data_IF_587623184748
#
_entry.id   IF_587623184748
#
_cell.length_a   1.000
_cell.length_b   1.000
_cell.length_c   1.000
_cell.angle_alpha   90.00
_cell.angle_beta   90.00
_cell.angle_gamma   90.00
#
_symmetry.space_group_name_H-M   'P 1'
#
loop_
_entity.id
_entity.type
_entity.pdbx_description
1 polymer ?
#
# COMPACT_ATOMS: atom_id res chain seq x y z
N UNK A 1 11.72 25.66 44.78
CA UNK A 1 12.15 26.78 43.69
C UNK A 1 12.08 25.54 42.53
N UNK A 2 10.90 25.87 41.47
CA UNK A 2 11.32 24.68 40.24
C UNK A 2 11.74 25.97 39.44
N UNK A 3 12.78 25.02 38.41
CA UNK A 3 13.26 25.56 37.21
C UNK A 3 12.38 24.51 36.23
N UNK A 4 11.48 25.35 35.13
CA UNK A 4 11.00 24.81 33.95
C UNK A 4 12.17 25.52 33.01
N UNK A 5 12.52 24.34 32.43
CA UNK A 5 13.96 24.24 31.17
C UNK A 5 12.58 24.92 29.99
N UNK A 6 12.23 26.45 29.69
CA UNK A 6 11.32 26.41 28.37
C UNK A 6 12.32 25.97 27.40
N UNK A 7 11.17 25.11 26.31
CA UNK A 7 11.91 24.70 24.92
C UNK A 7 11.88 25.80 23.61
N UNK A 8 13.12 26.40 23.69
CA UNK A 8 12.82 27.45 22.37
C UNK A 8 12.53 27.10 20.89
N UNK A 9 11.71 26.64 20.24
CA UNK A 9 11.90 26.61 18.60
C UNK A 9 12.47 28.12 18.06
N UNK A 10 13.59 27.81 17.82
CA UNK A 10 14.25 28.93 17.66
C UNK A 10 13.94 29.25 15.65
N UNK A 11 12.70 28.39 15.25
CA UNK A 11 12.99 29.09 13.36
C UNK A 11 12.38 28.36 13.52
N UNK A 12 10.75 28.82 12.99
CA UNK A 12 9.36 28.05 12.41
C UNK A 12 10.05 27.88 10.75
N UNK A 13 10.99 28.63 10.17
CA UNK A 13 11.60 28.55 9.07
C UNK A 13 12.20 27.20 8.58
N UNK A 14 13.07 26.09 9.57
CA UNK A 14 13.61 25.23 9.38
C UNK A 14 13.01 24.08 8.85
N UNK A 15 11.56 23.94 8.59
CA UNK A 15 10.62 23.30 7.92
C UNK A 15 11.24 23.34 6.15
N UNK A 16 11.97 22.90 5.64
CA UNK A 16 11.79 23.02 4.41
C UNK A 16 10.74 21.84 3.93
N UNK A 17 9.69 22.11 3.28
CA UNK A 17 9.16 20.85 2.79
C UNK A 17 9.19 20.14 1.59
N UNK A 18 10.88 20.69 1.14
CA UNK A 18 11.46 20.41 0.21
C UNK A 18 12.68 19.57 0.61
N UNK A 19 13.14 19.35 1.79
CA UNK A 19 14.64 19.14 2.36
C UNK A 19 14.42 17.53 2.31
N UNK A 20 14.89 16.33 1.81
CA UNK A 20 14.71 14.95 1.85
C UNK A 20 15.83 14.33 2.84
N UNK A 21 15.56 13.57 3.08
CA UNK A 21 16.60 13.30 4.39
C UNK A 21 17.59 14.03 5.13
N UNK A 22 16.85 15.31 6.01
CA UNK A 22 17.19 16.03 6.18
C UNK A 22 18.09 16.67 5.59
N UNK A 23 18.61 16.96 4.52
CA UNK A 23 19.44 17.63 4.21
C UNK A 23 20.96 16.99 3.57
N UNK A 24 21.21 15.27 4.44
CA UNK A 24 21.68 14.44 4.22
C UNK A 24 21.36 13.48 3.90
N UNK A 25 21.30 12.97 2.04
CA UNK A 25 20.94 11.69 1.91
C UNK A 25 21.85 10.68 2.27
N UNK A 26 23.16 10.98 2.63
CA UNK A 26 24.15 10.50 2.98
C UNK A 26 24.18 9.36 4.25
N UNK A 27 23.28 10.15 4.97
CA UNK A 27 22.82 9.70 6.51
C UNK A 27 21.40 9.48 6.99
N UNK A 28 20.34 10.18 6.84
CA UNK A 28 19.12 9.78 6.53
C UNK A 28 18.72 9.09 5.67
N UNK A 29 18.10 7.87 6.03
CA UNK A 29 17.52 7.13 5.01
C UNK A 29 15.65 7.25 4.67
N UNK A 30 15.11 7.97 3.67
CA UNK A 30 13.81 7.67 3.54
C UNK A 30 13.80 5.91 3.64
N UNK A 31 12.56 5.52 4.67
CA UNK A 31 12.60 4.10 4.58
C UNK A 31 11.97 3.33 3.54
N UNK A 32 10.89 4.08 2.61
CA UNK A 32 9.95 3.91 1.92
C UNK A 32 9.72 3.78 0.60
N UNK A 33 10.55 4.37 -0.06
CA UNK A 33 10.91 4.33 -2.09
C UNK A 33 9.81 3.34 -2.46
N UNK A 34 9.27 4.15 -2.49
CA UNK A 34 7.41 3.79 -3.38
C UNK A 34 7.09 4.93 -3.67
N UNK A 35 6.45 4.89 -5.10
CA UNK A 35 6.19 6.28 -5.57
C UNK A 35 5.81 7.31 -4.77
N UNK A 36 7.00 8.27 -4.77
CA UNK A 36 6.70 8.97 -3.29
C UNK A 36 5.19 9.63 -3.25
N UNK A 37 4.94 9.45 -1.73
CA UNK A 37 3.36 9.74 -1.46
C UNK A 37 2.68 10.53 -2.32
N UNK A 38 3.10 11.80 -2.49
CA UNK A 38 2.45 12.94 -3.08
C UNK A 38 2.49 12.72 -4.46
N UNK A 39 2.84 12.02 -5.09
CA UNK A 39 2.48 11.40 -6.03
C UNK A 39 1.27 10.36 -6.51
N UNK A 40 1.37 9.59 -5.35
CA UNK A 40 0.04 8.42 -5.31
C UNK A 40 -1.06 9.72 -5.26
N UNK A 41 -0.57 10.36 -3.86
CA UNK A 41 -2.24 11.83 -3.85
C UNK A 41 -2.72 12.08 -5.09
N UNK A 42 -1.43 12.76 -5.76
CA UNK A 42 -2.20 13.31 -6.59
C UNK A 42 -2.67 12.92 -8.12
N UNK A 43 -1.90 12.25 -8.45
CA UNK A 43 -2.38 11.21 -9.52
C UNK A 43 -3.08 10.77 -9.31
N UNK A 44 -3.58 9.99 -7.94
CA UNK A 44 -4.99 9.58 -7.63
C UNK A 44 -5.79 10.83 -7.47
N UNK A 45 -5.90 11.65 -7.24
CA UNK A 45 -6.88 12.43 -6.89
C UNK A 45 -7.67 13.23 -8.65
N UNK A 46 -6.44 13.86 -9.18
CA UNK A 46 -6.66 13.68 -10.77
C UNK A 46 -7.33 12.76 -11.46
N UNK A 47 -7.09 11.57 -11.49
CA UNK A 47 -7.65 10.73 -11.92
C UNK A 47 -9.08 10.03 -11.42
N UNK A 48 -9.18 10.31 -10.14
CA UNK A 48 -10.91 10.45 -9.23
C UNK A 48 -11.75 11.70 -9.98
N UNK A 49 -11.17 12.69 -9.63
CA UNK A 49 -11.91 13.54 -10.81
C UNK A 49 -12.19 13.17 -12.23
N UNK A 50 -11.44 12.92 -12.86
CA UNK A 50 -11.97 13.11 -14.15
C UNK A 50 -12.18 11.38 -14.72
N UNK A 51 -12.60 10.48 -13.40
CA UNK A 51 -13.11 9.36 -13.44
C UNK A 51 -14.97 10.06 -13.04
N UNK A 52 -15.07 11.22 -13.07
CA UNK A 52 -16.30 11.86 -12.18
C UNK A 52 -16.81 11.92 -11.14
N UNK A 53 -15.81 11.60 -9.85
CA UNK A 53 -15.91 11.42 -8.63
C UNK A 53 -16.02 13.00 -8.05
N UNK A 54 -16.74 13.84 -7.74
CA UNK A 54 -16.60 14.66 -6.53
C UNK A 54 -15.43 15.45 -6.06
N UNK A 55 -15.57 16.65 -5.75
CA UNK A 55 -14.09 17.09 -5.42
C UNK A 55 -13.81 16.41 -4.14
N UNK A 56 -14.78 16.19 -3.09
CA UNK A 56 -14.47 16.33 -1.90
C UNK A 56 -13.89 14.46 -1.96
N UNK A 57 -15.04 13.19 -2.58
CA UNK A 57 -14.29 11.85 -2.86
C UNK A 57 -12.84 12.07 -3.48
N UNK A 58 -12.86 12.57 -4.45
CA UNK A 58 -11.42 12.51 -4.89
C UNK A 58 -10.55 13.31 -4.09
N UNK A 59 -10.53 14.10 -3.06
CA UNK A 59 -9.70 14.37 -2.34
C UNK A 59 -9.46 13.18 -1.00
N UNK A 60 -10.70 12.19 -0.69
CA UNK A 60 -10.89 11.22 -0.09
C UNK A 60 -10.09 10.38 -0.27
N UNK A 61 -9.68 10.11 -1.78
CA UNK A 61 -9.38 8.65 -2.52
C UNK A 61 -7.89 9.05 -2.56
N UNK A 62 -7.59 10.17 -2.87
CA UNK A 62 -6.14 10.63 -3.66
C UNK A 62 -5.76 10.84 -1.70
N UNK A 63 -6.06 10.80 -0.86
CA UNK A 63 -5.64 10.62 0.72
C UNK A 63 -5.77 9.51 1.30
N UNK A 64 -6.15 8.28 0.85
CA UNK A 64 -6.48 6.89 0.80
C UNK A 64 -5.12 6.40 0.23
N UNK A 65 -4.96 6.63 -0.75
CA UNK A 65 -3.77 6.28 -1.37
C UNK A 65 -2.34 6.57 -1.09
N UNK A 66 -2.32 7.59 -0.56
CA UNK A 66 -1.14 8.31 0.14
C UNK A 66 -1.49 7.49 1.55
N UNK A 67 -2.12 7.01 2.08
CA UNK A 67 -1.95 6.52 3.33
C UNK A 67 -1.68 4.75 3.64
N UNK A 68 -1.98 4.06 2.42
CA UNK A 68 -1.56 2.71 2.29
C UNK A 68 -0.37 2.50 2.32
N UNK A 69 1.11 3.66 2.17
CA UNK A 69 2.13 3.42 2.56
C UNK A 69 2.68 3.36 3.79
N UNK A 70 1.74 3.41 4.96
CA UNK A 70 1.52 4.09 6.39
C UNK A 70 1.08 3.37 7.15
N UNK A 71 0.09 2.38 6.28
CA UNK A 71 -0.35 1.13 6.85
C UNK A 71 0.35 0.06 7.86
N UNK A 72 0.13 -0.45 9.07
CA UNK A 72 1.01 -1.18 10.03
C UNK A 72 1.64 -2.34 8.77
N UNK A 73 3.11 -2.70 8.57
CA UNK A 73 3.45 -3.93 7.86
C UNK A 73 3.21 -3.21 6.39
N UNK A 74 3.11 -2.13 5.87
CA UNK A 74 2.85 -2.11 4.33
C UNK A 74 4.28 -1.89 3.92
N UNK A 75 5.46 -2.07 4.30
CA UNK A 75 6.94 -1.26 4.29
C UNK A 75 7.42 -3.01 4.30
N UNK A 76 7.12 -4.30 4.85
CA UNK A 76 7.80 -5.20 5.19
C UNK A 76 8.10 -6.07 3.82
N UNK A 77 8.39 -7.52 4.19
CA UNK A 77 8.44 -7.99 3.41
C UNK A 77 7.56 -9.68 3.20
N UNK A 78 6.05 -8.88 3.71
CA UNK A 78 5.13 -9.76 3.68
C UNK A 78 4.56 -10.00 2.31
N UNK A 79 3.41 -10.89 1.83
CA UNK A 79 2.95 -11.35 1.01
C UNK A 79 2.34 -9.98 0.35
N UNK A 80 1.04 -9.32 1.81
CA UNK A 80 0.78 -8.23 1.27
C UNK A 80 1.43 -6.77 1.32
N UNK A 81 2.35 -7.02 1.94
CA UNK A 81 3.16 -5.88 1.70
C UNK A 81 3.64 -5.45 0.52
N UNK A 82 4.27 -6.71 -0.12
CA UNK A 82 5.01 -6.54 -1.28
C UNK A 82 3.79 -6.69 -2.91
N UNK A 83 2.87 -7.23 -2.78
CA UNK A 83 1.66 -7.22 -3.50
C UNK A 83 0.89 -5.93 -3.79
N UNK A 84 1.13 -4.73 -2.10
CA UNK A 84 0.93 -3.48 -2.33
C UNK A 84 1.63 -2.60 -2.97
N UNK A 85 3.07 -2.67 -3.17
CA UNK A 85 3.75 -2.03 -4.44
C UNK A 85 4.22 -3.03 -5.27
N UNK A 86 3.84 -3.61 -6.09
CA UNK A 86 3.74 -4.79 -7.00
C UNK A 86 5.62 -5.01 -6.98
N UNK A 87 5.83 -5.31 -5.83
CA UNK A 87 6.94 -6.28 -5.58
C UNK A 87 6.85 -7.39 -5.60
N UNK A 88 8.25 -8.14 -5.85
CA UNK A 88 9.17 -9.61 -5.46
C UNK A 88 8.70 -9.85 -3.60
N UNK A 89 8.35 -10.85 -3.18
CA UNK A 89 8.60 -11.05 -1.91
C UNK A 89 9.74 -12.23 -1.48
N UNK A 90 10.42 -12.36 -0.28
CA UNK A 90 11.04 -12.99 -0.19
C UNK A 90 10.63 -14.58 0.06
N UNK A 91 11.23 -15.75 -0.63
CA UNK A 91 10.46 -17.16 -0.88
C UNK A 91 9.36 -16.99 -1.81
N UNK A 92 9.33 -16.26 -2.94
CA UNK A 92 8.22 -15.77 -3.61
C UNK A 92 8.79 -16.04 -5.21
N UNK A 93 8.48 -15.45 -6.60
CA UNK A 93 8.74 -15.34 -7.66
C UNK A 93 7.91 -14.10 -8.06
N UNK A 94 8.51 -13.57 -9.39
CA UNK A 94 7.86 -12.53 -10.09
C UNK A 94 5.90 -13.01 -10.16
N UNK A 95 5.88 -14.04 -10.90
CA UNK A 95 4.84 -14.68 -11.12
C UNK A 95 3.74 -14.71 -10.17
N UNK A 96 4.19 -15.31 -8.91
CA UNK A 96 2.99 -15.28 -7.72
C UNK A 96 3.29 -13.77 -7.04
N UNK A 97 4.06 -12.85 -7.18
CA UNK A 97 3.72 -11.46 -7.01
C UNK A 97 3.18 -10.54 -7.84
N UNK A 98 2.98 -10.87 -9.23
CA UNK A 98 2.07 -10.28 -9.92
C UNK A 98 0.81 -10.90 -9.96
N UNK A 99 0.35 -11.90 -9.33
CA UNK A 99 -0.68 -12.66 -9.13
C UNK A 99 -1.39 -12.08 -7.72
N UNK A 100 -0.46 -12.52 -6.83
CA UNK A 100 -1.09 -11.22 -5.42
C UNK A 100 -1.17 -9.64 -5.30
N UNK A 101 -0.33 -8.93 -6.45
CA UNK A 101 -0.97 -7.84 -6.59
C UNK A 101 -1.92 -7.82 -7.26
N UNK A 102 -2.40 -8.49 -8.59
CA UNK A 102 -3.39 -8.29 -8.66
C UNK A 102 -5.13 -8.86 -8.21
N UNK A 103 -4.47 -9.59 -7.59
CA UNK A 103 -5.83 -10.03 -5.99
C UNK A 103 -5.61 -8.74 -5.17
N UNK A 104 -4.79 -8.12 -4.69
CA UNK A 104 -4.89 -7.23 -4.04
C UNK A 104 -6.01 -5.60 -4.32
N UNK A 105 -5.55 -5.41 -6.06
CA UNK A 105 -6.10 -4.60 -6.48
C UNK A 105 -7.86 -4.83 -6.75
N UNK A 106 -7.80 -6.14 -7.19
CA UNK A 106 -9.46 -6.90 -7.26
C UNK A 106 -10.22 -6.57 -6.29
N UNK A 107 -9.61 -6.53 -4.80
CA UNK A 107 -10.22 -6.94 -3.66
C UNK A 107 -10.38 -5.61 -3.27
N UNK A 108 -9.48 -4.64 -3.57
CA UNK A 108 -9.66 -3.35 -2.94
C UNK A 108 -10.53 -2.56 -3.99
N UNK A 109 -10.76 -2.63 -5.43
CA UNK A 109 -11.75 -2.09 -6.17
C UNK A 109 -13.46 -2.96 -5.33
N UNK A 110 -13.30 -4.55 -5.50
CA UNK A 110 -14.63 -4.68 -5.23
C UNK A 110 -15.36 -4.26 -3.61
N UNK A 111 -13.94 -4.08 -2.84
CA UNK A 111 -14.56 -3.28 -1.36
C UNK A 111 -14.56 -1.86 -1.24
N UNK A 112 -14.93 -1.18 -2.68
CA UNK A 112 -14.65 0.19 -2.80
C UNK A 112 -13.59 1.16 -2.28
N UNK A 113 -12.17 0.02 -1.76
CA UNK A 113 -11.00 0.92 -1.64
C UNK A 113 -10.05 1.16 -2.75
N UNK A 114 -10.59 2.68 -3.46
CA UNK A 114 -9.99 3.13 -4.63
C UNK A 114 -8.90 3.33 -4.37
N UNK A 115 -8.44 4.36 -2.99
CA UNK A 115 -7.22 4.49 -2.85
C UNK A 115 -6.39 3.73 -2.87
N UNK A 116 -6.56 2.52 -2.40
CA UNK A 116 -5.75 1.17 -2.54
C UNK A 116 -5.12 1.01 -3.35
N UNK A 117 -6.28 0.61 -4.02
CA UNK A 117 -6.11 0.21 -5.82
C UNK A 117 -5.48 1.06 -6.87
N UNK A 118 -5.74 2.86 -6.49
CA UNK A 118 -5.32 2.99 -6.54
C UNK A 118 -3.45 2.92 -6.78
N UNK A 119 -3.48 3.59 -5.53
CA UNK A 119 -2.00 3.04 -4.91
C UNK A 119 -1.11 2.06 -5.14
N UNK A 120 -1.77 0.59 -5.18
CA UNK A 120 -1.08 -0.20 -5.87
C UNK A 120 -0.98 -0.78 -7.12
N UNK A 121 -2.00 -0.57 -7.94
CA UNK A 121 -1.87 0.45 -9.78
C UNK A 121 -0.95 1.04 -10.02
N UNK A 122 -0.31 2.18 -9.45
CA UNK A 122 0.82 2.74 -9.67
C UNK A 122 1.93 2.40 -9.67
N UNK A 123 1.86 1.95 -8.11
CA UNK A 123 3.78 1.23 -8.21
C UNK A 123 4.12 0.14 -9.45
N UNK A 124 2.96 -0.73 -10.16
CA UNK A 124 3.53 -1.38 -10.98
C UNK A 124 4.08 -0.34 -11.71
N UNK A 125 4.16 0.55 -12.16
CA UNK A 125 4.97 1.58 -13.09
C UNK A 125 6.25 2.15 -12.68
N UNK A 126 6.95 2.31 -11.16
CA UNK A 126 7.50 2.85 -11.40
C UNK A 126 8.31 1.91 -11.02
N UNK A 127 10.23 3.13 -11.63
CA UNK A 127 11.01 2.28 -12.10
C UNK A 127 11.58 1.27 -11.32
N UNK A 128 11.35 1.39 -10.04
CA UNK A 128 12.25 0.58 -8.83
C UNK A 128 11.35 -0.73 -9.10
N UNK A 129 10.03 -1.20 -9.30
CA UNK A 129 9.30 -2.12 -9.18
C UNK A 129 8.88 -2.72 -10.27
N UNK A 130 9.76 -2.17 -11.61
CA UNK A 130 9.52 -2.96 -13.07
C UNK A 130 9.71 -4.53 -13.14
N UNK A 131 9.03 -5.25 -13.46
CA UNK A 131 8.70 -7.02 -13.40
C UNK A 131 8.48 -7.20 -11.89
N UNK A 132 7.99 -6.81 -11.11
CA UNK A 132 7.63 -7.50 -9.78
C UNK A 132 9.51 -7.48 -8.53
N UNK A 133 10.68 -6.77 -9.15
CA UNK A 133 11.71 -6.46 -8.34
C UNK A 133 11.54 -7.11 -7.34
N UNK A 134 12.85 -7.61 -6.87
CA UNK A 134 13.05 -8.57 -5.31
C UNK A 134 12.93 -7.65 -4.30
N UNK A 135 12.09 -7.40 -3.41
CA UNK A 135 12.43 -6.67 -2.29
C UNK A 135 12.05 -7.44 -0.98
N UNK A 136 13.51 -6.75 -0.39
CA UNK A 136 14.17 -7.59 1.06
C UNK A 136 13.38 -7.38 2.26
N UNK A 137 12.31 -6.73 2.47
CA UNK A 137 11.99 -5.61 3.42
C UNK A 137 12.21 -4.70 3.87
N UNK A 138 13.15 -4.21 3.49
CA UNK A 138 14.04 -2.91 4.08
C UNK A 138 14.99 -2.22 2.89
N UNK A 139 15.10 -0.93 2.56
CA UNK A 139 15.94 -0.71 1.60
C UNK A 139 17.56 -1.02 2.34
N UNK A 140 18.05 -1.35 3.43
CA UNK A 140 18.84 -1.51 4.14
C UNK A 140 19.30 -3.13 3.79
N UNK A 141 19.08 -3.85 3.35
CA UNK A 141 18.38 -5.16 2.75
C UNK A 141 19.15 -5.27 1.31
N UNK A 142 18.77 -4.12 0.76
CA UNK A 142 19.28 -3.98 -0.82
C UNK A 142 20.28 -3.65 -1.40
N UNK A 143 21.26 -2.93 -0.29
CA UNK A 143 22.52 -2.20 -0.19
C UNK A 143 22.54 -0.92 -1.30
N UNK A 144 23.45 -0.45 -0.72
CA UNK A 144 23.88 1.42 -1.00
C UNK A 144 23.17 1.41 -2.63
N UNK A 145 23.56 1.11 -3.75
CA UNK A 145 23.43 1.39 -4.54
C UNK A 145 21.83 0.89 -5.10
N UNK A 146 21.24 -0.25 -4.84
CA UNK A 146 20.14 -0.78 -4.93
C UNK A 146 18.99 0.68 -4.50
N UNK A 147 19.00 0.81 -3.23
CA UNK A 147 18.02 1.87 -2.32
C UNK A 147 18.44 3.16 -3.18
N UNK A 148 19.46 3.64 -3.37
CA UNK A 148 19.35 4.43 -4.04
C UNK A 148 19.09 5.02 -5.61
N UNK A 149 19.14 3.77 -6.18
CA UNK A 149 18.29 3.50 -7.70
C UNK A 149 17.14 3.51 -7.71
N UNK A 150 15.95 2.68 -6.55
CA UNK A 150 14.57 2.77 -6.15
C UNK A 150 14.57 3.85 -5.56
N UNK A 151 14.95 5.06 -4.94
CA UNK A 151 14.70 6.37 -4.47
C UNK A 151 14.62 7.05 -5.37
N UNK A 152 15.30 7.48 -6.46
CA UNK A 152 15.93 8.36 -7.88
C UNK A 152 14.41 7.57 -8.35
N UNK A 153 14.14 7.03 -8.84
CA UNK A 153 12.96 6.63 -9.80
C UNK A 153 12.03 6.80 -9.30
N UNK A 154 11.72 6.62 -7.83
CA UNK A 154 10.32 6.75 -7.21
C UNK A 154 9.76 8.18 -6.60
N UNK A 155 11.04 8.97 -6.41
CA UNK A 155 10.81 10.54 -6.27
C UNK A 155 10.69 11.04 -8.25
N UNK A 156 11.47 10.99 -8.70
CA UNK A 156 11.94 11.56 -10.13
C UNK A 156 10.82 10.33 -11.21
N UNK A 157 9.37 10.40 -10.85
CA UNK A 157 9.22 9.76 -11.92
C UNK A 157 9.20 10.02 -13.27
N UNK A 158 9.40 9.05 -14.63
CA UNK A 158 9.55 9.91 -15.50
C UNK A 158 7.98 10.15 -16.13
N UNK A 159 7.52 10.80 -17.08
CA UNK A 159 6.21 11.35 -17.44
C UNK A 159 6.08 10.31 -18.20
N UNK A 160 6.39 9.82 -18.64
CA UNK A 160 5.81 8.07 -19.06
C UNK A 160 5.45 7.67 -18.01
N UNK A 161 5.85 7.23 -17.06
CA UNK A 161 5.90 6.88 -15.70
C UNK A 161 4.30 7.32 -14.83
N UNK A 162 4.48 8.94 -14.77
CA UNK A 162 3.44 9.66 -14.30
C UNK A 162 2.06 9.35 -15.38
N UNK A 163 2.07 8.84 -16.55
CA UNK A 163 1.10 9.08 -17.57
C UNK A 163 0.89 7.55 -17.24
N UNK A 164 1.01 6.70 -17.33
CA UNK A 164 0.92 5.32 -17.41
C UNK A 164 -0.11 5.13 -15.92
N UNK A 165 0.65 5.20 -14.79
CA UNK A 165 -0.02 5.70 -13.81
C UNK A 165 -0.98 6.31 -13.82
N UNK A 166 -1.62 7.21 -14.18
CA UNK A 166 -2.66 7.90 -14.40
C UNK A 166 -3.79 7.41 -15.11
N UNK A 167 -3.25 6.80 -16.32
CA UNK A 167 -4.26 6.37 -17.25
C UNK A 167 -4.76 4.84 -16.79
N UNK A 168 -3.96 3.95 -16.34
CA UNK A 168 -4.46 2.77 -15.56
C UNK A 168 -5.22 3.18 -14.57
N UNK A 169 -4.66 4.16 -13.52
CA UNK A 169 -5.75 4.42 -12.17
C UNK A 169 -7.11 4.86 -12.86
N UNK A 170 -7.75 6.11 -13.63
CA UNK A 170 -8.62 6.04 -14.28
C UNK A 170 -9.06 5.17 -14.49
N UNK A 171 -9.02 4.51 -15.46
CA UNK A 171 -9.50 3.45 -15.54
C UNK A 171 -10.04 2.10 -15.00
N UNK A 172 -9.38 2.21 -13.85
CA UNK A 172 -9.83 1.12 -13.02
C UNK A 172 -10.62 1.61 -12.09
N UNK A 173 -10.73 3.14 -11.91
CA UNK A 173 -11.73 3.67 -10.78
C UNK A 173 -13.05 4.05 -11.45
N UNK A 174 -13.08 4.59 -13.04
CA UNK A 174 -13.91 5.10 -13.59
C UNK A 174 -15.15 4.25 -13.72
N UNK A 175 -15.22 2.77 -13.37
CA UNK A 175 -16.67 1.62 -12.65
C UNK A 175 -17.26 2.14 -11.26
N UNK A 176 -16.73 2.55 -10.46
CA UNK A 176 -17.09 2.46 -9.09
C UNK A 176 -17.35 4.20 -8.69
N UNK A 177 -17.90 5.02 -9.29
CA UNK A 177 -18.74 6.15 -9.05
C UNK A 177 -19.75 5.90 -7.69
N UNK A 178 -20.43 4.57 -7.56
CA UNK A 178 -21.33 5.11 -6.12
C UNK A 178 -20.63 3.84 -4.62
N UNK A 179 -19.10 3.56 -4.66
CA UNK A 179 -18.39 3.22 -3.72
C UNK A 179 -18.02 4.63 -3.20
N UNK A 180 -18.92 4.77 -1.70
CA UNK A 180 -18.50 5.28 -0.94
C UNK A 180 -17.23 5.25 -0.22
N UNK A 181 -16.08 6.08 0.01
CA UNK A 181 -14.71 5.85 0.18
C UNK A 181 -15.33 5.29 1.81
N UNK A 182 -14.74 3.87 2.04
CA UNK A 182 -14.44 3.21 2.86
C UNK A 182 -13.77 3.78 4.19
N UNK A 183 -14.85 4.54 4.96
CA UNK A 183 -14.27 5.71 5.77
C UNK A 183 -13.11 4.59 6.94
N UNK A 184 -11.96 5.51 6.64
CA UNK A 184 -10.97 4.22 7.21
C UNK A 184 -11.13 3.81 8.82
N UNK A 185 -11.50 2.15 8.28
CA UNK A 185 -11.69 1.36 9.75
C UNK A 185 -10.39 1.51 10.55
N UNK A 186 -10.46 2.31 11.62
CA UNK A 186 -9.26 1.75 12.55
C UNK A 186 -8.45 0.16 12.54
N UNK A 187 -7.27 -0.33 12.66
CA UNK A 187 -6.84 -1.60 12.69
C UNK A 187 -7.68 -2.01 14.44
N UNK A 188 -8.46 -3.10 14.43
CA UNK A 188 -9.57 -3.24 15.73
C UNK A 188 -8.51 -3.74 16.33
N UNK A 189 -8.21 -3.44 17.51
CA UNK A 189 -7.58 -3.70 18.70
C UNK A 189 -7.92 -5.10 18.50
N UNK A 190 -6.44 -6.34 18.99
CA UNK A 190 -6.79 -7.75 18.86
C UNK A 190 -7.80 -7.84 20.10
N UNK A 191 -8.58 -8.66 20.26
CA UNK A 191 -9.38 -9.00 21.27
C UNK A 191 -8.73 -10.47 21.27
N UNK A 192 -7.78 -10.43 22.13
CA UNK A 192 -7.21 -11.80 22.80
C UNK A 192 -8.45 -12.36 23.85
N UNK A 193 -9.22 -13.37 23.90
CA UNK A 193 -9.82 -14.01 24.61
C UNK A 193 -10.06 -15.60 24.19
N UNK A 194 -8.80 -16.07 25.08
CA UNK A 194 -8.45 -17.15 25.29
C UNK A 194 -10.26 -17.86 25.80
N UNK A 195 -10.45 -19.19 25.40
CA UNK A 195 -11.37 -19.92 25.66
C UNK A 195 -11.30 -21.08 24.88
N UNK A 196 -10.21 -22.35 26.25
CA UNK A 196 -10.47 -23.10 26.05
C UNK A 196 -12.40 -23.77 25.73
N UNK A 197 -12.42 -25.25 25.50
CA UNK A 197 -13.39 -25.70 25.53
C UNK A 197 -13.33 -27.13 24.64
N UNK A 198 -12.59 -28.13 24.82
CA UNK A 198 -12.61 -29.73 24.35
C UNK A 198 -14.20 -29.58 25.27
N UNK A 199 -15.43 -30.58 24.26
CA UNK A 199 -16.20 -31.15 25.06
C UNK A 199 -17.65 -32.04 23.98
N UNK A 200 -17.18 -32.74 23.70
CA UNK A 200 -18.21 -34.08 22.91
C UNK A 200 -19.22 -33.83 22.05
N UNK A 201 -18.97 -34.21 20.94
CA UNK A 201 -20.21 -34.85 20.22
C UNK A 201 -19.47 -35.67 19.05
N UNK A 202 -19.28 -37.06 19.39
CA UNK A 202 -19.51 -38.73 18.88
C UNK A 202 -18.91 -38.19 17.03
N UNK A 203 -17.90 -39.08 17.08
CA UNK A 203 -17.55 -39.82 16.03
C UNK A 203 -18.18 -41.52 16.37
N UNK A 204 -18.98 -42.07 15.45
CA UNK A 204 -18.85 -43.09 15.72
C UNK A 204 -19.16 -43.54 14.33
N UNK A 205 -18.22 -44.64 13.72
CA UNK A 205 -18.62 -44.89 12.63
C UNK A 205 -19.93 -46.18 12.02
N UNK A 206 -20.01 -46.58 10.38
CA UNK A 206 -21.23 -47.87 10.17
C UNK A 206 -22.12 -47.41 9.30
N UNK A 207 -22.75 -47.20 8.43
CA UNK A 207 -22.94 -48.58 7.72
C UNK A 207 -23.95 -47.72 6.47
N UNK A 208 -23.33 -47.70 4.70
CA UNK A 208 -23.37 -49.12 4.31
C UNK A 208 -24.64 -48.88 3.50
N UNK A 209 -24.49 -49.01 2.36
CA UNK A 209 -25.68 -49.30 1.29
C UNK A 209 -27.10 -48.98 1.90
N UNK A 210 -28.02 -48.31 1.01
CA UNK A 210 -28.71 -48.97 -0.39
C UNK A 210 -29.79 -48.14 -0.47
N UNK A 211 -30.08 -48.18 -2.30
CA UNK A 211 -31.54 -47.80 -2.43
C UNK A 211 -31.34 -46.51 -3.69
N UNK A 212 -31.20 -46.50 -4.84
CA UNK A 212 -31.72 -47.11 -6.10
C UNK A 212 -32.94 -45.62 -6.11
N UNK A 213 -32.87 -46.00 -7.59
CA UNK A 213 -34.10 -45.51 -8.21
C UNK A 213 -34.29 -44.44 -8.60
N UNK A 214 -32.90 -43.39 -9.92
CA UNK A 214 -33.68 -43.35 -11.36
C UNK A 214 -32.72 -42.95 -12.05
#
# INVERSE_FOLDING_TARGET
MHFARRLRFTNVHTFNRYAYANNNPYKYVDPDGQLAIHWHGGITFVAALNSGHSLSDSLSIGYRAMQADWEEGSQGSTESACARHAMECPNSNPQAAKLNHAKLITGALNSGDLGLASHAIQDQFAGGHRGFSFWPGSFGNLGFWGSAKHLLADIFPSFSTISSSYSATKTAISGNKNSKPSGGSKPGAGNRRGGSLCGTLKCKEDNQERNKFR
#
